data_IF_718200765517
#
_entry.id   IF_718200765517
#
_cell.length_a   1.000
_cell.length_b   1.000
_cell.length_c   1.000
_cell.angle_alpha   90.00
_cell.angle_beta   90.00
_cell.angle_gamma   90.00
#
_symmetry.space_group_name_H-M   'P 1'
#
loop_
_entity.id
_entity.type
_entity.pdbx_description
1 polymer ?
#
# COMPACT_ATOMS: atom_id res chain seq x y z
N UNK A 1 19.59 -5.40 13.47
CA UNK A 1 19.17 -5.28 11.87
C UNK A 1 19.54 -4.44 11.14
N UNK A 2 20.52 -3.53 12.10
CA UNK A 2 21.06 -2.31 11.30
C UNK A 2 22.32 -2.57 10.23
N UNK A 3 22.47 -3.67 10.82
CA UNK A 3 23.86 -3.88 9.67
C UNK A 3 23.52 -4.79 8.38
N UNK A 4 22.44 -5.06 8.20
CA UNK A 4 21.57 -5.94 6.67
C UNK A 4 21.71 -4.48 5.59
N UNK A 5 21.23 -3.61 6.27
CA UNK A 5 21.07 -2.53 5.17
C UNK A 5 22.10 -1.36 5.43
N UNK A 6 23.00 -1.40 6.22
CA UNK A 6 23.79 -0.21 6.23
C UNK A 6 24.75 0.30 5.26
N UNK A 7 24.63 -0.18 3.81
CA UNK A 7 25.12 0.01 2.73
C UNK A 7 23.95 0.60 1.85
N UNK A 8 22.80 0.36 2.00
CA UNK A 8 21.78 0.68 0.96
C UNK A 8 20.51 2.03 1.93
N UNK A 9 20.62 2.93 1.03
CA UNK A 9 19.35 3.65 1.22
C UNK A 9 18.80 4.35 -0.35
N UNK A 10 17.74 4.91 0.16
CA UNK A 10 16.93 5.42 -0.86
C UNK A 10 17.67 6.55 -1.37
N UNK A 11 17.78 6.96 -3.04
CA UNK A 11 18.75 7.85 -3.30
C UNK A 11 18.05 8.68 -4.12
N UNK A 12 17.85 9.97 -4.56
CA UNK A 12 17.34 10.79 -5.68
C UNK A 12 17.09 10.33 -6.58
N UNK A 13 18.00 9.63 -7.24
CA UNK A 13 17.70 8.37 -8.45
C UNK A 13 16.60 7.32 -8.51
N UNK A 14 16.63 6.90 -7.21
CA UNK A 14 15.49 5.78 -7.10
C UNK A 14 14.03 6.59 -6.72
N UNK A 15 13.93 7.89 -6.30
CA UNK A 15 13.00 8.54 -6.92
C UNK A 15 12.25 9.50 -7.58
N UNK A 16 13.10 9.45 -8.14
CA UNK A 16 13.16 10.06 -9.96
C UNK A 16 12.64 8.85 -10.65
N UNK A 17 13.66 7.51 -10.66
CA UNK A 17 12.56 6.36 -11.06
C UNK A 17 11.56 5.94 -10.58
N UNK A 18 11.19 6.35 -9.34
CA UNK A 18 9.64 5.78 -8.76
C UNK A 18 8.69 6.77 -9.45
N UNK A 19 8.95 8.18 -9.87
CA UNK A 19 8.22 9.24 -9.99
C UNK A 19 7.87 8.93 -11.79
N UNK A 20 9.12 8.76 -12.21
CA UNK A 20 9.30 8.36 -13.84
C UNK A 20 8.10 7.46 -14.08
N UNK A 21 8.26 6.34 -13.38
CA UNK A 21 7.32 4.90 -13.35
C UNK A 21 5.89 5.32 -13.07
N UNK A 22 5.81 5.89 -11.68
CA UNK A 22 4.30 6.66 -11.86
C UNK A 22 3.48 5.65 -10.78
N UNK A 23 2.13 6.09 -10.89
CA UNK A 23 1.34 5.51 -9.81
C UNK A 23 1.40 3.83 -9.69
N UNK A 24 1.31 3.10 -8.49
CA UNK A 24 1.36 1.34 -8.57
C UNK A 24 3.18 1.34 -8.48
N UNK A 25 3.76 1.62 -8.16
CA UNK A 25 5.49 1.43 -8.43
C UNK A 25 5.28 1.81 -6.97
N UNK A 26 6.56 0.92 -6.19
CA UNK A 26 7.20 0.75 -4.87
C UNK A 26 8.55 0.88 -4.89
N UNK A 27 9.25 1.64 -3.67
CA UNK A 27 10.30 0.87 -3.67
C UNK A 27 10.55 0.01 -2.23
N UNK A 28 10.90 -1.28 -2.51
CA UNK A 28 10.78 -2.37 -1.64
C UNK A 28 12.19 -3.03 -1.14
N UNK A 29 12.34 -2.98 0.28
CA UNK A 29 13.33 -3.83 0.46
C UNK A 29 13.37 -5.18 0.92
N UNK A 30 13.96 -5.99 -0.44
CA UNK A 30 14.18 -7.51 -0.23
C UNK A 30 15.10 -7.82 0.98
N UNK A 31 14.09 -8.64 1.77
CA UNK A 31 14.93 -9.59 3.07
C UNK A 31 16.18 -10.40 2.77
N UNK A 32 16.01 -11.11 1.95
CA UNK A 32 16.92 -12.27 1.60
C UNK A 32 17.98 -11.51 0.88
N UNK A 33 18.05 -10.46 0.13
CA UNK A 33 18.92 -10.56 -0.67
C UNK A 33 20.01 -9.20 -0.12
N UNK A 34 19.15 -8.15 0.95
CA UNK A 34 19.34 -6.91 1.35
C UNK A 34 19.46 -6.02 0.18
N UNK A 35 18.49 -5.15 -0.61
CA UNK A 35 18.99 -4.72 -1.49
C UNK A 35 17.40 -3.86 -0.64
N UNK A 36 17.71 -2.44 -2.10
CA UNK A 36 16.53 -2.07 -1.83
C UNK A 36 16.08 -1.64 -3.73
N UNK A 37 14.90 -1.44 -4.35
CA UNK A 37 14.76 -1.68 -5.61
C UNK A 37 13.16 -1.05 -5.72
N UNK A 38 12.92 -0.57 -6.67
CA UNK A 38 11.74 0.64 -7.40
C UNK A 38 11.16 -1.29 -8.16
N UNK A 39 10.32 -1.44 -7.79
CA UNK A 39 9.42 -2.57 -8.13
C UNK A 39 7.59 -1.66 -8.49
N UNK A 40 7.19 -2.92 -9.58
CA UNK A 40 5.96 -2.51 -9.26
C UNK A 40 4.83 -3.32 -8.97
N UNK A 41 3.87 -2.71 -7.67
CA UNK A 41 3.09 -3.45 -7.26
C UNK A 41 2.42 -4.75 -7.89
N UNK A 42 2.33 -4.70 -9.06
CA UNK A 42 1.51 -5.97 -9.16
C UNK A 42 2.50 -6.63 -9.85
N UNK A 43 3.82 -6.72 -9.59
CA UNK A 43 4.76 -7.83 -10.07
C UNK A 43 5.09 -8.41 -8.63
N UNK A 44 5.16 -8.03 -7.60
CA UNK A 44 5.23 -8.58 -6.13
C UNK A 44 4.15 -9.44 -6.25
N UNK A 45 4.83 -10.85 -5.94
CA UNK A 45 4.24 -11.81 -5.26
C UNK A 45 3.41 -11.98 -3.90
N UNK A 46 1.88 -12.00 -3.76
CA UNK A 46 1.06 -12.01 -2.84
C UNK A 46 1.52 -12.47 -1.22
N UNK A 47 2.32 -14.12 -1.61
CA UNK A 47 3.02 -14.42 -0.45
C UNK A 47 3.93 -14.06 -0.66
N UNK A 48 4.47 -13.30 -0.94
CA UNK A 48 6.20 -12.64 -0.72
C UNK A 48 6.42 -11.89 0.56
N UNK A 49 6.79 -12.92 1.72
CA UNK A 49 7.40 -12.64 3.56
C UNK A 49 8.66 -11.92 3.41
N UNK A 50 9.17 -11.89 2.20
CA UNK A 50 10.87 -11.71 1.79
C UNK A 50 10.80 -10.41 1.68
N UNK A 51 9.74 -9.36 1.24
CA UNK A 51 9.72 -8.32 0.69
C UNK A 51 8.73 -7.45 1.71
N UNK A 52 9.28 -6.30 1.56
CA UNK A 52 8.77 -5.18 2.41
C UNK A 52 8.88 -3.68 1.58
N UNK A 53 6.99 -3.15 1.46
CA UNK A 53 6.95 -1.89 0.90
C UNK A 53 7.50 -0.88 1.94
N UNK A 54 8.43 -0.21 1.82
CA UNK A 54 9.00 0.93 2.40
C UNK A 54 8.52 1.96 1.77
N UNK A 55 8.45 2.01 0.36
CA UNK A 55 7.55 3.67 0.14
C UNK A 55 7.01 3.11 -1.33
N UNK A 56 5.81 4.25 -1.15
CA UNK A 56 5.13 3.92 -2.59
C UNK A 56 4.99 5.91 -3.84
N UNK A 57 4.61 5.19 -4.88
CA UNK A 57 4.53 6.46 -5.32
C UNK A 57 3.31 7.60 -5.22
N UNK A 58 2.69 7.09 -4.20
CA UNK A 58 1.59 8.27 -3.74
C UNK A 58 2.24 9.06 -2.60
N UNK A 59 3.43 8.34 -1.84
CA UNK A 59 4.01 8.73 -0.98
C UNK A 59 4.87 9.93 -1.43
N UNK A 60 5.65 9.72 -2.11
CA UNK A 60 6.38 10.50 -3.17
C UNK A 60 5.80 11.77 -3.33
N UNK A 61 4.40 11.60 -4.00
CA UNK A 61 3.89 12.72 -4.43
C UNK A 61 3.81 13.83 -3.24
N UNK A 62 3.21 13.20 -1.79
CA UNK A 62 2.53 13.99 -0.47
C UNK A 62 4.10 14.74 -0.53
N UNK A 63 5.51 14.02 -0.05
CA UNK A 63 6.25 14.08 0.63
C UNK A 63 7.22 15.75 -0.68
N UNK A 64 6.95 15.40 -1.67
CA UNK A 64 7.53 16.48 -2.67
C UNK A 64 7.00 17.52 -2.46
N UNK A 65 5.54 17.54 -1.66
CA UNK A 65 5.04 18.77 -1.97
C UNK A 65 5.02 19.65 -0.57
N UNK A 66 5.03 18.59 0.97
CA UNK A 66 6.30 18.45 2.37
C UNK A 66 7.36 19.62 1.82
N UNK A 67 8.11 19.29 1.18
CA UNK A 67 9.64 19.45 1.54
C UNK A 67 10.18 20.17 -0.01
N UNK A 68 8.70 20.82 -0.27
CA UNK A 68 9.05 22.07 -1.47
C UNK A 68 10.27 21.61 -2.92
N UNK A 69 9.56 20.20 -3.35
CA UNK A 69 10.30 19.63 -3.99
C UNK A 69 11.63 19.50 -4.00
N UNK A 70 11.88 19.42 -2.93
CA UNK A 70 13.50 18.99 -2.32
C UNK A 70 13.76 17.17 -2.19
N UNK A 71 14.30 16.44 -3.43
CA UNK A 71 14.34 15.54 -3.45
C UNK A 71 15.43 14.26 -2.79
N UNK A 72 16.59 15.43 -2.34
CA UNK A 72 17.83 14.78 -1.44
C UNK A 72 16.93 15.05 -0.07
N UNK A 73 16.49 15.88 0.44
CA UNK A 73 15.52 15.73 1.85
C UNK A 73 14.84 14.54 2.24
N UNK A 74 14.09 14.26 0.54
CA UNK A 74 12.90 13.09 0.63
C UNK A 74 13.50 12.04 0.92
N UNK A 75 15.01 11.60 0.23
CA UNK A 75 15.67 10.65 0.16
C UNK A 75 15.97 10.54 1.39
N UNK A 76 16.87 11.26 2.05
CA UNK A 76 17.20 11.21 3.38
C UNK A 76 16.07 11.17 4.26
N UNK A 77 15.44 11.39 4.50
CA UNK A 77 13.73 11.10 5.54
C UNK A 77 13.21 10.01 4.93
N UNK A 78 13.37 9.31 3.79
CA UNK A 78 13.03 7.99 3.58
C UNK A 78 13.79 6.64 4.06
N UNK A 79 15.12 7.56 3.85
CA UNK A 79 16.24 6.42 4.52
C UNK A 79 16.23 6.18 5.74
N UNK A 80 16.23 7.41 6.51
CA UNK A 80 15.78 7.56 8.17
C UNK A 80 14.46 6.32 8.13
N UNK A 81 13.76 6.86 8.23
CA UNK A 81 12.23 6.31 8.54
C UNK A 81 12.44 4.74 8.01
N UNK A 82 13.23 4.30 7.08
CA UNK A 82 13.30 2.62 6.70
C UNK A 82 14.28 2.50 7.73
N UNK A 83 15.07 2.86 8.27
CA UNK A 83 16.17 2.33 8.78
C UNK A 83 15.56 1.85 10.48
N UNK A 84 14.90 3.54 11.02
CA UNK A 84 14.14 3.03 12.08
C UNK A 84 13.15 2.37 11.83
N UNK A 85 11.88 1.99 10.96
CA UNK A 85 11.09 1.53 11.25
C UNK A 85 11.27 -0.14 10.33
N UNK A 86 12.67 -0.58 9.97
CA UNK A 86 12.20 -1.53 8.65
C UNK A 86 11.91 -2.96 9.44
N UNK A 87 12.17 -3.23 10.57
CA UNK A 87 12.26 -4.29 11.25
C UNK A 87 10.92 -4.72 12.14
N UNK A 88 10.13 -3.55 12.17
CA UNK A 88 8.41 -3.44 12.73
C UNK A 88 7.67 -3.59 11.72
N UNK A 89 7.72 -3.08 10.32
CA UNK A 89 7.61 -3.29 9.23
C UNK A 89 7.46 -4.65 8.87
N UNK A 90 8.79 -5.24 8.81
CA UNK A 90 8.99 -6.66 8.57
C UNK A 90 8.28 -7.67 9.13
N UNK A 91 8.32 -7.65 10.80
CA UNK A 91 6.99 -8.00 11.34
C UNK A 91 6.01 -7.84 11.21
N UNK A 92 5.20 -6.85 10.55
CA UNK A 92 4.51 -6.63 10.45
C UNK A 92 3.52 -7.37 9.53
N UNK A 93 4.93 -7.70 8.26
CA UNK A 93 4.32 -8.05 7.04
C UNK A 93 4.24 -9.75 6.70
N UNK A 94 4.81 -9.91 7.71
CA UNK A 94 4.93 -11.63 8.50
C UNK A 94 3.53 -12.09 8.57
N UNK A 95 3.43 -11.18 9.50
CA UNK A 95 1.73 -11.12 10.74
C UNK A 95 0.69 -10.76 9.49
N UNK A 96 0.67 -10.30 8.33
CA UNK A 96 -0.30 -10.39 7.47
C UNK A 96 -1.49 -11.59 7.37
N UNK A 97 -2.50 -11.58 7.82
CA UNK A 97 -3.59 -12.80 7.25
C UNK A 97 -3.44 -13.40 5.56
N UNK A 98 -3.85 -14.67 5.66
CA UNK A 98 -3.98 -15.09 4.06
C UNK A 98 -5.67 -14.10 3.52
N UNK A 99 -6.30 -13.51 4.51
CA UNK A 99 -7.49 -12.66 4.27
C UNK A 99 -7.08 -11.63 3.67
N UNK A 100 -5.98 -10.88 4.20
CA UNK A 100 -5.69 -9.35 4.04
C UNK A 100 -4.14 -9.68 2.62
N UNK A 101 -3.55 -10.85 2.52
CA UNK A 101 -3.36 -11.19 1.11
C UNK A 101 -3.99 -11.46 -0.11
N UNK A 102 -5.21 -11.93 0.84
CA UNK A 102 -6.01 -12.29 -1.05
C UNK A 102 -6.13 -11.17 -1.41
N UNK A 103 -7.27 -10.23 0.26
CA UNK A 103 -7.60 -8.48 -0.49
C UNK A 103 -6.87 -8.23 -1.21
N UNK A 104 -5.62 -7.76 -1.19
CA UNK A 104 -4.57 -7.07 -2.01
C UNK A 104 -4.34 -7.71 -3.44
N UNK A 105 -4.41 -9.14 -3.22
CA UNK A 105 -4.90 -10.13 -4.56
C UNK A 105 -6.16 -9.51 -5.74
N UNK A 106 -6.52 -9.58 -4.69
CA UNK A 106 -8.46 -8.94 -5.47
C UNK A 106 -8.49 -7.36 -6.17
N UNK A 107 -8.06 -6.72 -5.30
CA UNK A 107 -7.81 -5.33 -5.36
C UNK A 107 -7.01 -5.14 -6.86
N UNK A 108 -5.80 -6.21 -7.11
CA UNK A 108 -4.86 -6.03 -8.12
C UNK A 108 -5.82 -6.32 -9.14
N UNK A 109 -6.33 -7.63 -9.50
CA UNK A 109 -7.64 -8.23 -10.51
C UNK A 109 -8.31 -7.17 -10.45
N UNK A 110 -8.52 -6.65 -9.74
CA UNK A 110 -9.70 -5.56 -10.28
C UNK A 110 -8.86 -4.06 -10.97
N UNK A 111 -7.83 -4.14 -11.27
CA UNK A 111 -6.60 -2.94 -11.82
C UNK A 111 -6.73 -1.94 -10.95
N UNK A 112 -6.73 -2.22 -9.28
CA UNK A 112 -6.29 -1.15 -8.62
C UNK A 112 -4.90 -1.63 -7.79
N UNK A 113 -3.65 -0.83 -8.27
CA UNK A 113 -2.42 -1.40 -7.62
C UNK A 113 -1.73 -0.43 -6.64
N UNK A 114 -1.53 -1.28 -5.79
CA UNK A 114 -0.59 -0.26 -4.33
C UNK A 114 0.00 0.33 -4.54
N UNK A 115 -0.04 1.46 -4.16
CA UNK A 115 0.54 3.02 -4.34
C UNK A 115 1.07 3.62 -3.70
N UNK A 116 1.07 3.42 -1.86
CA UNK A 116 1.44 3.73 -0.69
C UNK A 116 2.21 2.43 -0.03
N UNK A 117 3.13 2.65 0.78
CA UNK A 117 3.49 1.96 2.03
C UNK A 117 2.04 1.64 2.48
N UNK A 118 1.90 0.32 2.63
CA UNK A 118 1.30 -0.34 4.23
C UNK A 118 1.61 0.50 5.50
N UNK A 119 -0.16 1.15 6.18
CA UNK A 119 -0.17 1.30 7.52
C UNK A 119 -0.30 0.71 8.56
N UNK A 120 0.62 0.02 9.49
CA UNK A 120 0.25 -0.86 10.39
C UNK A 120 -0.16 -0.46 11.83
N UNK A 121 -1.66 -0.81 12.17
CA UNK A 121 -2.21 -0.23 13.42
C UNK A 121 -2.25 -1.18 14.40
N UNK A 122 -2.18 -1.29 15.21
CA UNK A 122 -2.28 -2.16 16.97
C UNK A 122 -4.21 -1.74 17.12
N UNK A 123 -5.23 -2.04 16.93
CA UNK A 123 -6.21 -1.72 17.69
C UNK A 123 -5.91 -1.83 19.08
N UNK A 124 -7.38 -1.70 20.27
CA UNK A 124 -7.16 -1.38 21.34
C UNK A 124 -7.39 -3.20 21.58
N UNK A 125 -7.73 -4.11 20.97
CA UNK A 125 -7.37 -4.92 21.49
C UNK A 125 -6.49 -5.95 20.89
N UNK A 126 -5.44 -5.00 20.56
CA UNK A 126 -4.31 -5.69 20.10
C UNK A 126 -4.09 -6.27 19.00
N UNK A 127 -5.25 -6.08 18.14
CA UNK A 127 -4.97 -6.71 16.76
C UNK A 127 -4.56 -6.09 15.60
N UNK A 128 -4.44 -6.30 14.71
CA UNK A 128 -3.05 -5.77 13.26
C UNK A 128 -4.19 -5.60 13.00
N UNK A 129 -4.54 -4.03 12.59
CA UNK A 129 -5.28 -3.17 11.78
C UNK A 129 -3.90 -2.78 10.43
N UNK A 130 -5.04 -3.28 9.20
CA UNK A 130 -4.05 -3.04 8.11
C UNK A 130 -4.76 -2.41 7.24
N UNK A 131 -4.25 -0.80 6.23
CA UNK A 131 -4.60 0.41 5.82
C UNK A 131 -3.50 0.52 4.46
N UNK A 132 -4.33 -0.06 3.61
CA UNK A 132 -3.44 -0.17 2.08
C UNK A 132 -4.02 0.94 1.58
N UNK A 133 -3.32 1.75 0.58
CA UNK A 133 -4.01 3.12 -0.52
C UNK A 133 -3.11 2.35 -2.17
N UNK A 134 -4.74 2.45 -2.92
CA UNK A 134 -4.23 1.57 -4.40
C UNK A 134 -4.92 2.83 -5.04
N UNK A 135 -3.74 2.69 -6.60
CA UNK A 135 -4.49 3.92 -7.38
C UNK A 135 -5.25 2.62 -8.54
N UNK A 136 -6.35 3.48 -9.36
CA UNK A 136 -7.06 3.07 -10.07
C UNK A 136 -6.31 3.28 -10.88
N UNK A 137 -5.45 2.01 -11.95
CA UNK A 137 -5.00 1.87 -12.91
C UNK A 137 -5.55 2.76 -14.31
N UNK A 138 -7.06 2.58 -14.34
CA UNK A 138 -7.65 3.42 -15.63
C UNK A 138 -7.62 4.92 -15.39
N UNK A 139 -8.00 4.89 -14.04
CA UNK A 139 -7.68 6.66 -13.84
C UNK A 139 -7.25 6.75 -12.56
N UNK A 140 -5.78 7.56 -12.70
CA UNK A 140 -5.10 7.94 -11.15
C UNK A 140 -5.28 8.90 -10.46
N UNK A 141 -6.47 9.43 -10.94
CA UNK A 141 -7.02 10.51 -9.97
C UNK A 141 -8.00 10.18 -8.93
N UNK A 142 -8.61 8.81 -9.08
CA UNK A 142 -8.92 7.85 -8.30
C UNK A 142 -8.14 7.14 -7.49
N UNK A 143 -8.16 7.27 -6.19
CA UNK A 143 -7.46 6.02 -5.16
C UNK A 143 -8.59 5.72 -4.37
N UNK A 144 -8.29 4.56 -3.99
CA UNK A 144 -8.76 3.77 -3.55
C UNK A 144 -7.81 2.99 -1.98
N UNK A 145 -8.47 3.52 -0.82
CA UNK A 145 -7.99 2.91 0.58
C UNK A 145 -8.57 2.19 1.18
N UNK A 146 -7.95 0.96 1.16
CA UNK A 146 -8.84 -0.12 2.39
C UNK A 146 -8.42 -0.13 3.64
N UNK A 147 -9.43 -0.49 4.47
CA UNK A 147 -8.77 -0.63 5.94
C UNK A 147 -9.21 -1.93 6.55
N UNK A 148 -8.32 -3.01 6.88
CA UNK A 148 -8.98 -4.14 6.94
C UNK A 148 -8.38 -4.23 8.59
N UNK A 149 -9.35 -5.34 9.34
CA UNK A 149 -9.34 -5.55 11.16
C UNK A 149 -9.57 -6.69 11.24
N UNK A 150 -9.33 -7.83 11.84
CA UNK A 150 -9.45 -9.06 12.15
C UNK A 150 -10.60 -9.64 13.29
N UNK A 151 -11.86 -9.94 12.47
CA UNK A 151 -13.04 -10.18 13.16
C UNK A 151 -13.07 -10.39 14.89
N UNK A 152 -12.30 -11.68 15.15
CA UNK A 152 -11.71 -12.34 15.98
C UNK A 152 -10.88 -13.30 15.56
N UNK A 153 -9.58 -13.48 16.68
CA UNK A 153 -8.56 -14.94 15.89
C UNK A 153 -9.67 -16.20 16.02
N UNK A 154 -9.02 -17.07 14.91
CA UNK A 154 -9.76 -18.53 14.34
C UNK A 154 -10.61 -18.20 13.44
N UNK A 155 -11.66 -17.08 13.37
CA UNK A 155 -12.85 -17.05 12.91
C UNK A 155 -12.91 -17.20 11.01
N UNK A 156 -11.64 -16.70 10.59
CA UNK A 156 -11.45 -17.02 9.47
C UNK A 156 -11.87 -15.18 8.82
N UNK A 157 -12.49 -14.56 9.26
CA UNK A 157 -13.24 -13.48 8.81
C UNK A 157 -12.39 -11.85 9.30
N UNK A 158 -12.77 -11.25 8.51
CA UNK A 158 -11.85 -9.75 8.64
C UNK A 158 -13.07 -8.42 9.08
N UNK A 159 -13.62 -7.53 9.20
CA UNK A 159 -13.52 -6.03 8.93
C UNK A 159 -13.07 -5.63 7.14
N UNK A 160 -13.03 -5.18 6.57
CA UNK A 160 -13.18 -4.06 5.30
C UNK A 160 -13.92 -2.79 5.48
N UNK A 161 -13.08 -2.00 5.48
CA UNK A 161 -13.70 -0.42 4.47
C UNK A 161 -12.72 -0.55 4.06
N UNK A 162 -13.32 0.19 2.82
CA UNK A 162 -12.80 0.49 1.38
C UNK A 162 -13.63 1.77 1.06
N UNK A 163 -12.72 2.92 1.07
CA UNK A 163 -13.46 4.50 0.74
C UNK A 163 -12.29 4.52 -0.40
N UNK A 164 -13.31 5.16 -1.43
CA UNK A 164 -12.95 5.89 -3.17
C UNK A 164 -12.83 7.45 -2.81
N UNK A 165 -11.66 7.81 -3.52
CA UNK A 165 -11.13 8.95 -3.28
C UNK A 165 -11.13 9.58 -4.74
N UNK A 166 -10.87 11.00 -4.98
CA UNK A 166 -10.77 11.52 -6.02
C UNK A 166 -9.73 12.54 -6.36
N UNK A 167 -8.59 12.72 -6.51
CA UNK A 167 -7.70 14.10 -6.01
C UNK A 167 -7.29 13.98 -4.83
N UNK A 168 -7.17 12.79 -4.36
CA UNK A 168 -6.83 13.00 -2.76
C UNK A 168 -8.55 12.91 -1.67
N UNK A 169 -9.37 13.65 -1.87
CA UNK A 169 -10.83 13.72 -0.83
C UNK A 169 -11.16 12.62 -1.19
N UNK A 170 -11.87 12.15 0.17
CA UNK A 170 -12.59 11.39 0.28
C UNK A 170 -13.82 11.37 -0.05
N UNK A 171 -14.36 10.16 -1.52
CA UNK A 171 -15.70 10.49 -2.16
C UNK A 171 -16.56 9.62 -1.63
N UNK A 172 -16.63 8.50 -1.11
CA UNK A 172 -17.53 7.50 -0.86
C UNK A 172 -16.55 6.25 0.08
N UNK A 173 -17.46 5.66 1.03
CA UNK A 173 -16.79 4.49 1.92
C UNK A 173 -17.50 3.51 1.49
N UNK A 174 -17.37 2.21 1.71
CA UNK A 174 -17.79 1.44 2.03
C UNK A 174 -17.60 -0.10 3.28
N UNK A 175 -18.43 -0.16 3.81
CA UNK A 175 -17.77 -1.31 4.61
C UNK A 175 -18.79 -3.15 4.46
N UNK A 176 -17.83 -3.97 4.23
CA UNK A 176 -17.69 -5.26 4.18
C UNK A 176 -17.59 -5.93 5.57
N UNK A 177 -17.84 -7.26 5.01
CA UNK A 177 -17.18 -8.97 5.52
C UNK A 177 -15.80 -9.16 4.97
N UNK A 178 -14.67 -9.79 5.21
CA UNK A 178 -13.66 -10.49 4.11
C UNK A 178 -14.44 -11.91 4.96
N UNK A 179 -14.29 -12.86 3.83
CA UNK A 179 -14.25 -14.44 4.62
C UNK A 179 -13.67 -14.98 3.33
N UNK A 180 -13.29 -16.40 3.88
CA UNK A 180 -12.46 -16.83 2.69
C UNK A 180 -12.47 -17.50 1.70
N UNK A 181 -14.10 -17.60 0.95
CA UNK A 181 -14.26 -17.95 0.04
C UNK A 181 -14.69 -17.34 -0.89
N UNK A 182 -15.21 -16.15 -0.50
CA UNK A 182 -15.35 -15.13 -1.69
C UNK A 182 -14.42 -13.65 -1.55
N UNK A 183 -14.28 -13.05 -2.36
CA UNK A 183 -13.53 -11.34 -2.76
C UNK A 183 -14.87 -10.59 -2.55
N UNK A 184 -14.36 -9.86 -2.00
CA UNK A 184 -15.56 -8.56 -1.25
C UNK A 184 -16.20 -8.15 -2.16
N UNK A 185 -17.73 -8.28 -2.27
CA UNK A 185 -18.48 -7.65 -3.66
C UNK A 185 -17.99 -6.07 -3.69
N UNK A 186 -18.00 -5.62 -2.62
CA UNK A 186 -17.50 -4.18 -2.46
C UNK A 186 -16.22 -3.89 -3.60
N UNK A 187 -15.25 -4.67 -3.24
CA UNK A 187 -14.07 -4.40 -4.12
C UNK A 187 -14.07 -5.05 -5.65
N UNK A 188 -14.74 -6.12 -6.04
CA UNK A 188 -15.22 -6.44 -7.30
C UNK A 188 -16.31 -4.89 -8.02
N UNK A 189 -17.12 -4.26 -7.52
CA UNK A 189 -18.04 -3.26 -7.42
C UNK A 189 -17.35 -2.07 -7.79
N UNK A 190 -16.33 -1.84 -7.64
CA UNK A 190 -15.55 -0.68 -7.09
C UNK A 190 -15.01 0.15 -8.54
N UNK A 191 -14.29 -0.39 -9.54
CA UNK A 191 -14.08 0.07 -10.40
C UNK A 191 -15.31 0.88 -11.82
N UNK A 192 -16.62 -0.21 -11.36
CA UNK A 192 -17.87 0.00 -12.11
C UNK A 192 -18.54 1.74 -11.33
N UNK A 193 -18.20 1.29 -9.93
CA UNK A 193 -18.50 2.62 -9.17
C UNK A 193 -17.61 3.60 -9.50
N UNK A 194 -16.53 3.81 -9.97
CA UNK A 194 -15.41 5.02 -10.41
C UNK A 194 -15.73 5.64 -11.43
N UNK A 195 -16.09 5.08 -12.51
CA UNK A 195 -16.85 5.05 -13.69
C UNK A 195 -17.94 5.94 -13.46
N UNK A 196 -18.93 5.40 -13.08
CA UNK A 196 -19.99 6.09 -12.87
C UNK A 196 -20.13 7.13 -12.16
N UNK A 197 -18.70 7.51 -11.27
CA UNK A 197 -18.71 8.76 -10.45
C UNK A 197 -18.43 9.77 -11.00
N UNK A 198 -17.44 9.18 -12.19
CA UNK A 198 -16.45 10.06 -12.91
C UNK A 198 -17.68 10.68 -14.18
N UNK A 199 -18.22 9.54 -14.81
CA UNK A 199 -19.21 9.90 -16.15
C UNK A 199 -20.57 10.65 -15.41
N UNK A 200 -20.61 11.11 -13.95
CA UNK A 200 -21.27 11.98 -13.60
C UNK A 200 -20.39 13.07 -12.86
N UNK A 201 -19.36 13.78 -13.00
CA UNK A 201 -18.73 14.82 -13.06
C UNK A 201 -19.15 15.97 -14.31
N UNK A 202 -19.26 17.16 -13.81
CA UNK A 202 -20.12 17.97 -14.92
C UNK A 202 -18.31 18.79 -15.70
#
# INVERSE_FOLDING_TARGET
MRDRFADEETTPDMLRKLHAAGPGNLITASLNRNTLQVTRSRDLPPGNRACVIIYGHGDLIHDLACYDGDWNEVADAVTDTTWDCLDGWASAAMRLTPLQRALRDDMRVHRMDLDRRPVYKRTLDSRLEVSDTYAWRTDTTITFTTRTTPAREGTGNAHLALTMHHQGQPVRAWNSRLVRTETARVVREAPDRARAYLAALP
#
